data_IF_410433184084
#
_entry.id   IF_410433184084
#
_cell.length_a   1.000
_cell.length_b   1.000
_cell.length_c   1.000
_cell.angle_alpha   90.00
_cell.angle_beta   90.00
_cell.angle_gamma   90.00
#
_symmetry.space_group_name_H-M   'P 1'
#
loop_
_entity.id
_entity.type
_entity.pdbx_description
1 polymer ?
#
# COMPACT_ATOMS: atom_id res chain seq x y z
N UNK A 1 28.68 17.34 2.46
CA UNK A 1 27.95 18.28 1.32
C UNK A 1 26.68 16.78 1.01
N UNK A 2 25.28 17.07 0.77
CA UNK A 2 24.32 16.03 0.19
C UNK A 2 23.48 16.57 -0.70
N UNK A 3 23.61 16.22 -1.87
CA UNK A 3 22.84 16.05 -2.94
C UNK A 3 21.50 16.14 -2.70
N UNK A 4 20.67 17.38 -2.82
CA UNK A 4 18.89 16.95 -2.60
C UNK A 4 18.46 17.22 -4.15
N UNK A 5 17.72 16.49 -4.55
CA UNK A 5 16.28 16.53 -5.97
C UNK A 5 15.41 17.05 -5.20
N UNK A 6 14.26 18.27 -6.28
CA UNK A 6 13.33 18.81 -5.51
C UNK A 6 12.75 19.31 -7.04
N UNK A 7 11.49 18.61 -6.43
CA UNK A 7 10.24 19.00 -8.05
C UNK A 7 9.04 19.89 -7.34
N UNK A 8 8.62 21.16 -7.49
CA UNK A 8 7.90 21.56 -7.47
C UNK A 8 6.16 21.69 -8.67
N UNK A 9 5.55 21.05 -7.73
CA UNK A 9 4.47 21.07 -8.46
C UNK A 9 3.32 21.88 -8.51
N UNK A 10 2.56 20.99 -6.57
CA UNK A 10 1.62 22.32 -5.61
C UNK A 10 2.34 22.42 -4.46
N UNK A 11 3.06 21.76 -4.35
CA UNK A 11 4.12 21.83 -2.94
C UNK A 11 6.04 21.56 -3.63
N UNK A 12 6.93 21.57 -2.69
CA UNK A 12 7.81 21.31 -3.27
C UNK A 12 8.16 19.44 -2.52
N UNK A 13 8.30 18.80 -3.29
CA UNK A 13 8.89 17.75 -2.76
C UNK A 13 10.36 17.43 -2.87
N UNK A 14 11.28 17.10 -2.01
CA UNK A 14 12.57 17.44 -1.59
C UNK A 14 12.84 15.49 -1.43
N UNK A 15 13.84 15.62 -2.49
CA UNK A 15 14.70 13.88 -1.82
C UNK A 15 15.99 13.92 -1.83
N UNK A 16 17.08 13.39 -1.21
CA UNK A 16 17.64 13.04 -0.75
C UNK A 16 18.53 12.32 -2.37
N UNK A 17 19.77 12.34 -2.95
CA UNK A 17 20.08 11.86 -3.86
C UNK A 17 21.24 11.02 -3.51
N UNK A 18 22.18 11.88 -2.53
CA UNK A 18 23.40 11.07 -2.14
C UNK A 18 23.08 11.03 -0.21
N UNK A 19 24.21 10.22 0.32
CA UNK A 19 24.22 10.41 1.50
C UNK A 19 25.02 11.88 2.06
N UNK A 20 25.38 12.00 3.38
CA UNK A 20 26.01 12.90 3.39
C UNK A 20 27.82 12.83 2.94
N UNK A 21 28.24 13.30 2.29
CA UNK A 21 29.88 13.68 1.22
C UNK A 21 30.92 14.44 2.09
N UNK A 22 31.55 13.82 2.84
CA UNK A 22 32.66 14.63 3.35
C UNK A 22 33.77 15.22 1.82
N UNK A 23 33.70 16.17 2.02
CA UNK A 23 34.60 16.64 1.08
C UNK A 23 35.91 17.22 1.03
N UNK A 24 36.50 17.03 2.34
CA UNK A 24 37.73 17.07 3.04
C UNK A 24 38.61 16.08 1.73
N UNK A 25 40.05 16.70 2.00
CA UNK A 25 41.12 16.24 0.96
C UNK A 25 41.82 14.79 2.01
N UNK A 26 42.20 13.82 1.36
CA UNK A 26 43.07 13.53 2.36
C UNK A 26 44.45 12.98 0.87
N UNK A 27 45.70 14.02 1.44
CA UNK A 27 46.72 13.92 0.83
C UNK A 27 47.19 12.24 0.13
N UNK A 28 46.74 11.42 0.87
CA UNK A 28 47.16 10.12 0.83
C UNK A 28 45.95 9.21 0.08
N UNK A 29 44.49 9.44 -0.25
CA UNK A 29 43.66 9.02 -1.22
C UNK A 29 43.25 9.98 -1.81
N UNK A 30 43.78 9.20 -3.14
CA UNK A 30 43.72 10.04 -4.44
C UNK A 30 42.20 9.16 -4.96
N UNK A 31 41.71 8.48 -4.66
CA UNK A 31 40.18 7.53 -4.70
C UNK A 31 39.09 8.35 -4.50
N UNK A 32 38.87 9.31 -3.52
CA UNK A 32 37.90 10.28 -2.81
C UNK A 32 38.02 11.27 -3.63
N UNK A 33 39.47 12.13 -3.71
CA UNK A 33 38.84 13.03 -4.95
C UNK A 33 38.52 12.98 -6.02
N UNK A 34 38.63 11.88 -7.12
CA UNK A 34 38.00 11.25 -8.10
C UNK A 34 36.68 11.32 -7.69
N UNK A 35 36.17 10.10 -6.72
CA UNK A 35 34.67 9.93 -6.52
C UNK A 35 34.50 11.81 -6.59
N UNK A 36 34.55 12.12 -5.73
CA UNK A 36 33.70 13.72 -5.66
C UNK A 36 34.29 14.44 -6.99
N UNK A 37 35.34 14.18 -7.75
CA UNK A 37 35.09 14.79 -9.25
C UNK A 37 33.90 14.34 -9.70
N UNK A 38 34.06 12.70 -10.41
CA UNK A 38 32.93 12.45 -10.78
C UNK A 38 31.54 12.87 -10.33
N UNK A 39 31.29 12.89 -9.06
CA UNK A 39 30.23 13.33 -8.59
C UNK A 39 29.60 15.04 -8.76
N UNK A 40 30.59 15.45 -9.00
CA UNK A 40 30.16 17.15 -9.47
C UNK A 40 30.30 16.82 -11.17
N UNK A 41 30.68 16.30 -12.00
CA UNK A 41 30.74 16.01 -13.05
C UNK A 41 29.06 15.26 -13.67
N UNK A 42 28.75 14.44 -12.80
CA UNK A 42 27.67 13.91 -13.00
C UNK A 42 26.05 14.87 -12.26
N UNK A 43 26.78 15.57 -11.59
CA UNK A 43 25.39 16.80 -10.64
C UNK A 43 25.66 17.88 -12.21
N UNK A 44 26.63 18.36 -13.07
CA UNK A 44 26.57 19.31 -13.91
C UNK A 44 26.42 18.81 -15.02
N UNK A 45 26.39 17.45 -15.38
CA UNK A 45 25.73 16.43 -16.42
C UNK A 45 24.35 16.95 -15.98
N UNK A 46 23.34 16.80 -14.99
CA UNK A 46 22.39 16.45 -14.53
C UNK A 46 21.55 17.78 -14.99
N UNK A 47 22.23 18.96 -13.84
CA UNK A 47 21.59 20.21 -14.69
C UNK A 47 21.31 20.47 -15.48
N UNK A 48 22.47 20.08 -16.61
CA UNK A 48 22.21 20.77 -17.86
C UNK A 48 21.11 20.04 -18.94
N UNK A 49 20.71 18.81 -18.55
CA UNK A 49 19.48 17.90 -18.96
C UNK A 49 18.42 18.38 -18.44
N UNK A 50 18.29 18.80 -17.08
CA UNK A 50 16.96 19.43 -16.63
C UNK A 50 16.67 20.73 -17.13
N UNK A 51 18.10 21.82 -17.61
CA UNK A 51 17.77 23.10 -18.26
C UNK A 51 17.06 22.63 -19.98
N UNK A 52 17.77 21.85 -20.03
CA UNK A 52 17.46 21.54 -21.92
C UNK A 52 15.81 20.66 -21.92
N UNK A 53 15.42 20.09 -20.64
CA UNK A 53 13.64 19.29 -19.91
C UNK A 53 13.34 20.77 -20.18
N UNK A 54 13.44 21.92 -19.13
CA UNK A 54 12.76 23.04 -18.77
C UNK A 54 12.30 24.00 -20.06
N UNK A 55 13.32 23.77 -20.90
CA UNK A 55 13.31 24.65 -22.03
C UNK A 55 12.37 24.18 -23.11
N UNK A 56 12.43 22.68 -23.37
CA UNK A 56 11.78 22.09 -24.08
C UNK A 56 10.23 22.11 -23.92
N UNK A 57 9.43 22.06 -22.32
CA UNK A 57 8.35 22.62 -21.83
C UNK A 57 7.32 23.85 -22.28
N UNK A 58 7.04 23.60 -23.09
CA UNK A 58 5.83 24.22 -23.80
C UNK A 58 5.55 25.48 -22.34
N UNK A 59 5.79 26.57 -22.16
CA UNK A 59 5.29 27.48 -21.43
C UNK A 59 3.50 27.60 -21.82
N UNK A 60 3.35 27.22 -21.03
CA UNK A 60 0.96 27.61 -21.48
C UNK A 60 0.80 26.14 -21.12
N UNK A 61 1.53 24.60 -20.84
CA UNK A 61 0.67 23.65 -19.98
C UNK A 61 -0.16 24.02 -18.85
N UNK A 62 -1.30 24.41 -18.93
CA UNK A 62 -2.12 24.27 -17.59
C UNK A 62 -1.48 23.28 -16.55
N UNK A 63 -1.48 23.87 -15.39
CA UNK A 63 -1.05 22.63 -14.04
C UNK A 63 -2.42 22.13 -14.17
N UNK A 64 -2.88 21.51 -14.75
CA UNK A 64 -4.09 20.68 -14.17
C UNK A 64 -3.52 19.66 -13.57
N UNK A 65 -4.61 20.11 -12.57
CA UNK A 65 -4.14 19.12 -11.19
C UNK A 65 -3.74 17.79 -11.74
N UNK A 66 -2.07 17.67 -12.40
CA UNK A 66 -1.26 16.13 -12.07
C UNK A 66 -1.56 15.38 -11.34
N UNK A 67 -2.36 14.38 -11.55
CA UNK A 67 -2.85 13.19 -10.58
C UNK A 67 -1.71 12.42 -10.40
N UNK A 68 -1.37 12.60 -9.11
CA UNK A 68 0.19 12.24 -8.48
C UNK A 68 0.17 10.47 -8.74
N UNK A 69 0.15 9.61 -10.14
CA UNK A 69 0.15 8.22 -10.15
C UNK A 69 1.33 7.73 -10.42
N UNK A 70 1.49 6.52 -9.96
CA UNK A 70 2.61 5.72 -10.11
C UNK A 70 3.34 6.15 -11.23
N UNK A 71 4.14 5.65 -11.95
CA UNK A 71 5.15 5.46 -13.11
C UNK A 71 5.26 4.27 -13.53
N UNK A 72 4.68 3.23 -12.36
CA UNK A 72 4.85 1.65 -12.49
C UNK A 72 3.32 1.50 -13.70
N UNK A 73 3.49 0.79 -14.60
CA UNK A 73 2.19 0.58 -15.53
C UNK A 73 2.14 -0.89 -15.99
N UNK A 74 2.71 -1.55 -15.26
CA UNK A 74 2.77 -3.32 -15.59
C UNK A 74 2.90 -4.15 -14.08
N UNK A 75 2.51 -5.18 -14.42
CA UNK A 75 3.12 -6.30 -13.49
C UNK A 75 2.76 -7.48 -14.18
N UNK A 76 3.85 -8.43 -13.17
CA UNK A 76 4.01 -9.87 -13.28
C UNK A 76 4.89 -10.27 -14.33
N UNK A 77 5.16 -11.63 -14.72
CA UNK A 77 6.50 -11.46 -15.71
C UNK A 77 5.97 -11.52 -16.74
N UNK A 78 4.80 -11.56 -16.99
CA UNK A 78 4.00 -11.54 -18.39
C UNK A 78 4.17 -10.29 -18.76
N UNK A 79 4.62 -8.89 -17.77
CA UNK A 79 4.39 -7.60 -18.42
C UNK A 79 3.00 -7.04 -18.24
N UNK A 80 1.78 -7.70 -18.09
CA UNK A 80 0.75 -7.23 -18.17
C UNK A 80 0.01 -5.82 -17.56
N UNK A 81 -0.27 -5.00 -18.58
CA UNK A 81 -0.53 -3.43 -19.04
C UNK A 81 -1.66 -2.97 -18.37
N UNK A 82 -1.34 -1.95 -17.54
CA UNK A 82 -2.51 -1.64 -16.84
C UNK A 82 -2.77 0.17 -17.29
N UNK A 83 -3.60 1.11 -17.25
CA UNK A 83 -3.93 2.62 -16.89
C UNK A 83 -4.32 2.78 -15.68
N UNK A 84 -4.00 3.73 -14.52
CA UNK A 84 -4.30 4.25 -13.64
C UNK A 84 -5.21 4.84 -13.69
N UNK A 85 -6.39 4.79 -13.26
CA UNK A 85 -7.97 6.46 -13.33
C UNK A 85 -7.87 7.18 -12.38
N UNK A 86 -7.56 7.50 -10.92
CA UNK A 86 -7.57 8.13 -9.68
C UNK A 86 -6.27 7.58 -8.66
N UNK A 87 -6.42 8.29 -7.95
CA UNK A 87 -5.88 7.67 -6.03
C UNK A 87 -6.84 7.79 -5.68
N UNK A 88 -7.26 6.67 -4.73
CA UNK A 88 -8.03 7.01 -3.43
C UNK A 88 -8.22 7.10 -2.61
N UNK A 89 -8.25 8.21 -2.14
CA UNK A 89 -8.43 8.77 -0.46
C UNK A 89 -6.72 9.86 -0.51
N UNK A 90 -6.93 10.64 -1.59
CA UNK A 90 -5.95 11.33 -1.83
C UNK A 90 -5.20 12.09 -0.74
N UNK A 91 -6.22 12.46 0.27
CA UNK A 91 -5.83 13.30 1.32
C UNK A 91 -4.99 12.58 2.35
N UNK A 92 -4.90 11.39 2.28
CA UNK A 92 -3.78 10.43 2.98
C UNK A 92 -2.93 9.89 2.52
N UNK A 93 -1.97 10.52 2.87
CA UNK A 93 -0.62 10.44 2.25
C UNK A 93 0.13 9.35 2.17
N UNK A 94 -0.56 8.67 3.50
CA UNK A 94 0.11 7.38 3.58
C UNK A 94 -0.58 6.02 2.98
N UNK A 95 -1.89 6.20 2.60
CA UNK A 95 -2.57 5.69 1.67
C UNK A 95 -2.25 5.39 0.09
N UNK A 96 -1.44 4.36 -0.38
CA UNK A 96 -1.44 4.62 -2.10
C UNK A 96 -2.16 3.59 -2.62
N UNK A 97 -3.59 3.64 -2.96
CA UNK A 97 -4.56 2.73 -3.19
C UNK A 97 -4.67 3.39 -5.10
N UNK A 98 -4.64 2.75 -5.77
CA UNK A 98 -5.23 3.59 -7.20
C UNK A 98 -5.99 2.39 -8.43
N UNK A 99 -7.44 2.76 -8.08
CA UNK A 99 -8.06 2.00 -9.38
C UNK A 99 -7.37 2.04 -10.89
N UNK A 100 -6.96 1.26 -11.50
CA UNK A 100 -6.52 1.03 -12.54
C UNK A 100 -7.76 0.22 -13.36
N UNK A 101 -7.43 0.13 -14.79
CA UNK A 101 -7.88 -1.17 -15.37
C UNK A 101 -6.99 -1.56 -16.26
N UNK A 102 -7.22 -2.84 -16.98
CA UNK A 102 -6.16 -3.37 -18.01
C UNK A 102 -6.70 -3.03 -18.98
N UNK A 103 -5.16 -2.36 -19.63
CA UNK A 103 -5.24 -2.36 -21.32
C UNK A 103 -5.93 -2.75 -22.29
N UNK A 104 -5.85 -4.42 -21.58
CA UNK A 104 -6.28 -5.15 -23.01
C UNK A 104 -7.82 -5.43 -22.84
N UNK A 105 -8.54 -5.41 -21.28
CA UNK A 105 -9.74 -5.53 -21.04
C UNK A 105 -10.26 -4.08 -20.61
N UNK A 106 -10.61 -3.15 -21.10
CA UNK A 106 -11.29 -2.25 -20.21
C UNK A 106 -11.99 -2.31 -19.36
N UNK A 107 -12.67 -3.44 -19.41
CA UNK A 107 -14.08 -3.63 -18.35
C UNK A 107 -13.43 -4.46 -17.32
N UNK A 108 -12.22 -4.36 -17.19
CA UNK A 108 -11.92 -5.45 -15.50
C UNK A 108 -11.37 -4.03 -14.64
N UNK A 109 -12.04 -3.86 -13.93
CA UNK A 109 -11.18 -2.86 -12.98
C UNK A 109 -10.70 -2.61 -11.73
N UNK A 110 -9.70 -2.38 -11.66
CA UNK A 110 -8.76 -3.20 -10.77
C UNK A 110 -8.58 -2.13 -9.78
N UNK A 111 -7.51 -2.53 -8.60
CA UNK A 111 -6.85 -1.79 -7.31
C UNK A 111 -5.50 -1.88 -7.66
N UNK A 112 -4.65 -1.29 -7.73
CA UNK A 112 -3.28 -1.29 -7.39
C UNK A 112 -2.61 -0.40 -6.03
N UNK A 113 -1.80 -1.22 -4.98
CA UNK A 113 -2.03 -0.89 -3.62
C UNK A 113 -0.13 -0.83 -3.70
N UNK A 114 0.24 0.33 -3.15
CA UNK A 114 1.67 -0.21 -2.53
C UNK A 114 1.93 0.40 -0.88
N UNK A 115 2.46 -1.17 -0.90
CA UNK A 115 2.80 -1.15 1.24
C UNK A 115 3.85 -1.43 1.56
N UNK A 116 4.39 -1.44 2.77
CA UNK A 116 5.60 -2.09 3.19
C UNK A 116 5.98 -3.22 3.59
N UNK A 117 4.50 -4.40 3.86
CA UNK A 117 4.41 -5.57 3.98
C UNK A 117 2.99 -5.78 3.34
N UNK A 118 3.05 -6.95 3.29
CA UNK A 118 1.68 -7.20 2.76
C UNK A 118 1.91 -9.23 2.90
N UNK A 119 0.69 -10.22 3.77
CA UNK A 119 0.38 -11.25 3.35
C UNK A 119 -0.48 -11.67 2.03
N UNK A 120 0.32 -12.00 1.34
CA UNK A 120 -0.50 -12.15 -0.25
C UNK A 120 -1.01 -13.95 0.22
N UNK A 121 -0.53 -14.94 0.71
CA UNK A 121 -0.84 -16.16 1.29
C UNK A 121 -2.40 -16.29 1.86
N UNK A 122 -2.86 -15.45 3.19
CA UNK A 122 -3.60 -15.35 3.74
C UNK A 122 -4.56 -14.38 2.73
N UNK A 123 -4.39 -13.26 1.85
CA UNK A 123 -5.39 -12.69 0.69
C UNK A 123 -5.73 -13.62 -0.07
N UNK A 124 -4.60 -14.31 -0.66
CA UNK A 124 -5.19 -16.11 -1.33
C UNK A 124 -6.14 -16.81 -1.15
N UNK A 125 -6.02 -17.10 0.29
CA UNK A 125 -6.50 -18.18 0.63
C UNK A 125 -7.79 -17.89 0.91
N UNK A 126 -8.27 -16.62 1.71
CA UNK A 126 -9.92 -15.63 1.71
C UNK A 126 -10.55 -15.70 0.27
N UNK A 127 -9.53 -15.01 -1.01
CA UNK A 127 -10.03 -14.96 -2.05
C UNK A 127 -10.69 -16.27 -2.58
N UNK A 128 -10.08 -17.08 -2.24
CA UNK A 128 -10.53 -18.64 -2.98
C UNK A 128 -12.10 -18.78 -2.33
N UNK A 129 -12.63 -18.56 -1.36
CA UNK A 129 -13.62 -18.71 -0.15
C UNK A 129 -14.54 -17.96 -1.34
N UNK A 130 -14.06 -16.78 -1.89
CA UNK A 130 -14.92 -15.38 -2.10
C UNK A 130 -15.25 -14.71 -1.07
N UNK A 131 -14.01 -15.07 0.11
CA UNK A 131 -14.07 -13.95 1.05
C UNK A 131 -13.34 -12.63 1.25
N UNK A 132 -12.40 -12.30 0.40
CA UNK A 132 -11.25 -11.23 -0.22
C UNK A 132 -11.41 -11.08 -1.73
N UNK A 133 -11.36 -9.98 -2.24
CA UNK A 133 -11.17 -10.07 -4.05
C UNK A 133 -10.19 -10.62 -3.87
N UNK A 134 -10.11 -10.72 -5.44
CA UNK A 134 -9.07 -11.68 -6.37
C UNK A 134 -7.54 -11.10 -6.25
N UNK A 135 -6.75 -11.90 -5.46
CA UNK A 135 -5.55 -11.11 -6.30
C UNK A 135 -5.19 -11.88 -7.27
N UNK A 136 -4.68 -10.84 -8.04
CA UNK A 136 -4.15 -10.63 -9.35
C UNK A 136 -1.99 -11.05 -9.55
N UNK A 137 -1.73 -10.13 -8.78
CA UNK A 137 -0.26 -9.98 -8.35
C UNK A 137 0.13 -9.50 -7.13
N UNK A 138 1.23 -9.80 -6.55
CA UNK A 138 1.89 -9.46 -5.52
C UNK A 138 3.04 -10.21 -5.67
N UNK A 139 4.25 -8.49 -5.69
CA UNK A 139 6.01 -8.63 -5.46
C UNK A 139 6.44 -8.79 -4.37
N UNK A 140 5.54 -9.09 -3.18
CA UNK A 140 6.50 -9.79 -1.73
C UNK A 140 6.45 -11.29 -2.43
N UNK A 141 6.06 -12.10 -3.47
CA UNK A 141 6.12 -13.39 -3.77
C UNK A 141 7.56 -13.62 -4.95
N UNK A 142 7.81 -12.26 -4.95
CA UNK A 142 9.21 -12.49 -5.87
C UNK A 142 10.20 -11.52 -5.06
N UNK A 143 9.85 -11.21 -3.84
CA UNK A 143 10.40 -10.06 -3.22
C UNK A 143 10.99 -8.27 -3.85
N UNK A 144 10.59 -8.61 -5.20
CA UNK A 144 10.70 -7.66 -5.41
C UNK A 144 9.89 -5.71 -5.06
N UNK A 145 11.06 -4.86 -4.51
CA UNK A 145 10.15 -4.03 -4.19
C UNK A 145 10.68 -2.84 -5.16
N UNK A 146 8.88 -1.33 -5.45
CA UNK A 146 9.36 -0.36 -5.80
C UNK A 146 9.71 0.99 -4.76
N UNK A 147 10.70 0.99 -4.53
CA UNK A 147 11.79 1.93 -3.97
C UNK A 147 11.55 1.05 -2.30
N UNK A 148 10.83 1.31 -1.48
CA UNK A 148 10.59 0.87 0.26
C UNK A 148 9.44 0.31 -0.22
N UNK A 149 8.22 0.04 -1.35
CA UNK A 149 7.25 -0.93 -0.93
C UNK A 149 7.41 -1.86 -2.19
N UNK A 150 6.12 -2.93 -1.36
CA UNK A 150 5.60 -4.16 -2.41
C UNK A 150 4.60 -3.21 -2.95
N UNK A 151 4.15 -3.79 -4.68
CA UNK A 151 2.93 -4.13 -4.96
C UNK A 151 1.86 -5.34 -4.99
N UNK A 152 1.18 -4.53 -5.10
CA UNK A 152 -0.35 -6.01 -4.99
C UNK A 152 -1.67 -4.90 -6.10
N UNK A 153 -1.71 -6.22 -6.67
CA UNK A 153 -2.79 -5.89 -7.85
C UNK A 153 -4.21 -7.14 -7.10
N UNK A 154 -5.24 -6.34 -7.09
CA UNK A 154 -6.06 -7.20 -7.14
C UNK A 154 -7.66 -6.52 -7.78
N UNK A 155 -8.52 -7.39 -7.80
CA UNK A 155 -10.18 -6.99 -8.03
C UNK A 155 -10.20 -5.63 -7.36
N UNK A 156 -10.96 -4.98 -8.11
CA UNK A 156 -11.69 -3.75 -7.72
C UNK A 156 -13.07 -4.27 -7.39
N UNK A 157 -13.71 -4.53 -6.14
CA UNK A 157 -14.73 -4.51 -5.83
C UNK A 157 -16.12 -3.15 -5.67
N UNK A 158 -16.80 -3.01 -6.02
CA UNK A 158 -17.65 -2.19 -5.77
C UNK A 158 -18.59 -2.36 -4.72
N UNK A 159 -18.03 -2.39 -3.61
CA UNK A 159 -18.65 -2.65 -2.23
C UNK A 159 -18.26 -1.55 -0.92
N UNK A 160 -19.14 -1.19 -0.16
CA UNK A 160 -18.28 -0.46 0.86
C UNK A 160 -18.28 -0.84 2.61
N UNK A 161 -17.35 0.24 3.23
CA UNK A 161 -17.23 -0.51 4.47
C UNK A 161 -19.07 -0.63 5.73
N UNK A 162 -19.26 -0.97 6.58
CA UNK A 162 -20.42 -1.30 7.06
C UNK A 162 -20.87 0.28 7.57
N UNK A 163 -22.07 0.87 7.13
CA UNK A 163 -21.97 1.82 8.24
C UNK A 163 -23.15 1.85 9.42
N UNK A 164 -23.62 0.87 9.57
CA UNK A 164 -24.30 0.18 10.94
C UNK A 164 -23.78 -1.06 11.40
N UNK A 165 -25.01 -1.71 11.60
CA UNK A 165 -24.22 -3.27 12.55
C UNK A 165 -24.20 -4.20 10.82
N UNK A 166 -23.93 -5.19 11.07
CA UNK A 166 -23.52 -5.90 9.81
C UNK A 166 -24.71 -6.80 10.46
N UNK A 167 -25.47 -7.57 9.10
CA UNK A 167 -26.08 -8.79 9.17
C UNK A 167 -26.07 -9.66 9.78
N UNK A 168 -27.07 -10.87 9.90
CA UNK A 168 -26.45 -12.19 10.90
C UNK A 168 -25.43 -12.93 9.33
N UNK A 169 -25.93 -12.72 8.26
CA UNK A 169 -24.98 -13.63 7.12
C UNK A 169 -23.91 -12.75 6.98
N UNK A 170 -23.48 -11.63 6.80
CA UNK A 170 -22.46 -10.90 7.02
C UNK A 170 -21.40 -11.20 7.74
N UNK A 171 -22.45 -11.03 9.16
CA UNK A 171 -21.49 -11.49 10.28
C UNK A 171 -20.87 -12.91 10.28
N UNK A 172 -21.47 -14.14 9.74
CA UNK A 172 -21.23 -15.13 9.11
C UNK A 172 -19.86 -15.11 8.76
N UNK A 173 -20.22 -14.51 7.09
CA UNK A 173 -19.05 -14.56 6.05
C UNK A 173 -17.73 -14.14 7.14
N UNK A 174 -17.73 -13.05 7.93
CA UNK A 174 -16.52 -12.30 8.61
C UNK A 174 -15.63 -13.29 9.51
N UNK A 175 -16.82 -13.92 10.18
CA UNK A 175 -16.71 -15.27 11.25
C UNK A 175 -15.57 -16.32 10.64
N UNK A 176 -16.16 -16.57 9.14
CA UNK A 176 -15.85 -18.19 8.18
C UNK A 176 -14.02 -17.25 8.00
N UNK A 177 -14.39 -16.05 7.38
CA UNK A 177 -12.76 -15.58 7.04
C UNK A 177 -11.99 -15.79 8.24
N UNK A 178 -12.07 -15.19 9.16
CA UNK A 178 -11.14 -14.93 10.42
C UNK A 178 -10.94 -16.77 10.64
N UNK A 179 -11.97 -17.73 11.01
CA UNK A 179 -11.80 -19.01 11.13
C UNK A 179 -10.91 -19.95 9.96
N UNK A 180 -11.04 -19.57 8.70
CA UNK A 180 -10.01 -20.11 7.69
C UNK A 180 -8.91 -19.48 7.90
N UNK A 181 -8.43 -18.09 8.75
CA UNK A 181 -6.94 -17.73 8.88
C UNK A 181 -6.30 -18.65 9.96
N UNK A 182 -7.36 -18.60 11.25
CA UNK A 182 -6.53 -18.96 12.12
C UNK A 182 -6.12 -21.02 11.89
N UNK A 183 -7.46 -21.65 11.30
CA UNK A 183 -6.98 -22.73 11.06
C UNK A 183 -5.82 -23.00 10.00
N UNK A 184 -5.42 -21.65 9.58
CA UNK A 184 -4.03 -21.85 8.88
C UNK A 184 -2.97 -21.38 9.78
N UNK A 185 -3.12 -21.31 11.22
CA UNK A 185 -1.87 -20.54 11.95
C UNK A 185 -1.70 -18.73 11.54
N UNK A 186 -3.25 -18.70 10.35
CA UNK A 186 -3.14 -16.76 10.26
C UNK A 186 -3.12 -16.30 11.56
N UNK A 187 -3.18 -14.57 11.54
CA UNK A 187 -3.96 -13.73 12.28
C UNK A 187 -4.29 -12.39 11.39
N UNK A 188 -5.22 -11.62 11.16
CA UNK A 188 -5.93 -10.97 10.41
C UNK A 188 -5.05 -9.30 11.01
N UNK A 189 -4.87 -9.55 12.48
CA UNK A 189 -4.09 -8.53 12.43
C UNK A 189 -4.90 -6.66 12.55
N UNK A 190 -5.77 -6.16 11.38
CA UNK A 190 -6.30 -5.18 11.56
C UNK A 190 -8.03 -5.36 11.23
N UNK A 191 -8.84 -6.29 12.00
CA UNK A 191 -10.25 -6.14 11.86
C UNK A 191 -10.96 -4.87 12.26
N UNK A 192 -10.85 -4.44 11.42
CA UNK A 192 -11.81 -3.02 12.25
C UNK A 192 -12.93 -2.89 10.67
N UNK A 193 -14.06 -1.79 11.18
CA UNK A 193 -14.64 -1.50 9.63
C UNK A 193 -14.57 -1.41 8.70
N UNK A 194 -13.54 -0.50 8.58
CA UNK A 194 -12.84 0.41 7.10
C UNK A 194 -11.98 -1.11 5.99
N UNK A 195 -11.93 -2.02 6.93
CA UNK A 195 -11.14 -2.88 6.57
C UNK A 195 -12.09 -4.48 5.65
N UNK A 196 -13.66 -4.23 6.05
CA UNK A 196 -14.69 -4.97 5.76
C UNK A 196 -15.09 -4.33 4.52
N UNK A 197 -15.69 -4.74 3.39
CA UNK A 197 -16.42 -4.67 2.93
C UNK A 197 -17.68 -5.20 2.53
N UNK A 198 -19.01 -4.90 2.47
CA UNK A 198 -20.12 -5.17 2.87
C UNK A 198 -21.03 -5.24 1.61
N UNK A 199 -21.73 -6.31 1.04
CA UNK A 199 -22.72 -6.89 0.14
C UNK A 199 -24.39 -6.73 0.75
N UNK A 200 -25.29 -7.20 0.07
CA UNK A 200 -26.31 -7.70 0.69
C UNK A 200 -26.31 -8.16 1.56
N UNK A 201 -25.57 -9.98 1.20
CA UNK A 201 -25.61 -11.02 2.34
C UNK A 201 -24.26 -11.24 2.42
N UNK A 202 -23.28 -11.09 2.20
CA UNK A 202 -22.06 -10.95 1.73
C UNK A 202 -20.75 -10.29 2.59
N UNK A 203 -20.04 -10.61 3.08
CA UNK A 203 -18.92 -9.75 3.59
C UNK A 203 -17.56 -10.15 3.35
N UNK A 204 -16.45 -9.18 2.95
CA UNK A 204 -14.56 -9.54 2.22
C UNK A 204 -14.04 -8.77 3.28
N UNK A 205 -13.01 -9.20 3.67
CA UNK A 205 -12.06 -8.95 4.63
C UNK A 205 -10.82 -7.89 3.22
N UNK A 206 -10.71 -6.70 3.75
CA UNK A 206 -9.39 -6.05 2.68
C UNK A 206 -8.54 -5.74 3.22
N UNK A 207 -7.38 -5.56 2.72
CA UNK A 207 -5.73 -4.61 3.55
C UNK A 207 -5.39 -5.74 4.49
N UNK A 208 -4.22 -7.01 4.02
CA UNK A 208 -3.87 -7.75 5.05
C UNK A 208 -2.33 -7.37 4.67
N UNK A 209 -2.06 -5.84 5.17
CA UNK A 209 -1.17 -5.13 5.79
C UNK A 209 -0.22 -5.91 7.14
N UNK A 210 -1.29 -6.27 7.45
CA UNK A 210 -0.78 -6.91 9.19
C UNK A 210 -1.39 -7.74 9.73
N UNK A 211 -1.71 -9.06 8.11
CA UNK A 211 -2.21 -10.27 8.30
C UNK A 211 -0.40 -10.87 8.48
N UNK A 212 -0.55 -12.13 9.81
CA UNK A 212 0.67 -12.74 9.80
C UNK A 212 0.31 -14.34 10.78
N UNK A 213 1.32 -14.35 10.84
CA UNK A 213 1.82 -15.92 11.54
C UNK A 213 1.11 -15.84 13.33
N UNK A 214 0.69 -16.29 13.67
CA UNK A 214 -0.07 -16.43 14.76
C UNK A 214 1.05 -16.69 16.03
N UNK A 215 1.33 -16.03 17.25
CA UNK A 215 2.39 -16.44 18.08
C UNK A 215 3.84 -15.23 17.40
N UNK A 216 3.65 -14.71 16.23
CA UNK A 216 5.21 -14.34 15.71
C UNK A 216 4.77 -12.97 15.32
N UNK A 217 3.54 -12.95 14.47
CA UNK A 217 3.41 -11.66 13.79
C UNK A 217 3.31 -10.86 15.29
N UNK A 218 3.59 -9.16 14.98
CA UNK A 218 3.88 -8.02 15.58
C UNK A 218 3.48 -7.01 15.40
N UNK A 219 2.62 -6.26 15.70
CA UNK A 219 2.06 -4.68 15.24
C UNK A 219 3.72 -3.44 15.14
N UNK A 220 2.86 -2.83 14.12
CA UNK A 220 4.40 -1.60 14.11
C UNK A 220 4.49 -0.83 15.35
N UNK A 221 5.89 -0.19 16.17
CA UNK A 221 6.10 -0.22 17.28
C UNK A 221 5.40 1.27 17.47
N UNK A 222 5.05 2.12 16.33
CA UNK A 222 4.28 3.64 15.79
C UNK A 222 2.89 3.79 15.94
N UNK A 223 2.12 2.34 16.36
CA UNK A 223 0.94 2.18 16.41
C UNK A 223 0.43 2.70 17.89
N UNK A 224 -0.13 3.88 18.04
CA UNK A 224 -0.45 4.15 19.18
C UNK A 224 -1.15 3.27 20.11
N UNK A 225 -0.79 2.95 21.18
CA UNK A 225 -1.39 2.18 22.17
C UNK A 225 -2.68 2.65 23.27
N UNK A 226 -3.36 3.37 22.75
CA UNK A 226 -4.14 4.38 23.75
C UNK A 226 -5.48 3.31 23.71
N UNK A 227 -5.52 3.00 24.93
CA UNK A 227 -6.64 2.12 25.51
C UNK A 227 -8.10 2.53 24.73
N UNK A 228 -8.48 3.72 24.80
CA UNK A 228 -9.85 4.04 24.13
C UNK A 228 -9.63 4.00 22.44
N UNK A 229 -8.63 3.82 21.62
CA UNK A 229 -8.93 3.60 20.53
C UNK A 229 -9.19 2.08 20.10
N UNK A 230 -9.35 0.98 21.16
CA UNK A 230 -9.98 -0.06 21.38
C UNK A 230 -8.72 -1.32 20.34
N UNK A 231 -7.99 -0.81 20.56
CA UNK A 231 -6.79 -2.08 20.03
C UNK A 231 -6.27 -3.29 21.32
N UNK A 232 -6.74 -4.42 20.84
CA UNK A 232 -6.78 -5.68 21.62
C UNK A 232 -4.87 -5.85 21.93
N UNK A 233 -4.49 -5.76 23.36
CA UNK A 233 -3.04 -6.06 23.25
C UNK A 233 -3.03 -7.50 23.08
N UNK A 234 -3.65 -8.12 22.62
CA UNK A 234 -3.97 -10.05 22.19
C UNK A 234 -4.36 -10.04 20.83
N UNK A 235 -4.12 -11.06 19.96
CA UNK A 235 -4.37 -11.26 18.84
C UNK A 235 -5.53 -11.86 19.05
N UNK A 236 -6.50 -11.47 20.28
CA UNK A 236 -8.16 -12.18 20.30
C UNK A 236 -9.17 -11.59 19.40
N UNK A 237 -9.04 -11.94 18.09
CA UNK A 237 -9.91 -11.52 17.47
C UNK A 237 -11.47 -11.82 17.15
N UNK A 238 -11.83 -12.98 17.92
CA UNK A 238 -13.17 -13.06 17.98
C UNK A 238 -13.95 -12.63 19.30
N UNK A 239 -13.22 -11.94 20.40
CA UNK A 239 -13.56 -11.11 20.87
C UNK A 239 -13.79 -9.76 19.99
N UNK A 240 -13.09 -9.44 19.54
CA UNK A 240 -13.25 -8.20 18.83
C UNK A 240 -14.61 -8.18 17.92
N UNK A 241 -14.64 -8.73 17.16
CA UNK A 241 -15.97 -9.31 16.17
C UNK A 241 -16.91 -8.77 17.26
N UNK A 242 -17.42 -9.56 18.47
CA UNK A 242 -18.71 -9.05 19.83
C UNK A 242 -18.45 -7.67 19.81
N UNK A 243 -17.66 -6.65 20.06
CA UNK A 243 -17.28 -5.84 20.54
C UNK A 243 -17.72 -5.08 19.16
N UNK A 244 -17.39 -4.88 18.32
CA UNK A 244 -17.50 -4.29 16.57
C UNK A 244 -18.97 -4.37 16.24
N UNK A 245 -19.58 -5.53 16.24
CA UNK A 245 -20.69 -5.39 16.01
C UNK A 245 -21.90 -5.33 16.73
N UNK A 246 -21.63 -5.91 18.33
CA UNK A 246 -23.02 -5.70 19.31
C UNK A 246 -23.30 -6.62 18.68
N UNK A 247 -23.45 -7.98 18.76
CA UNK A 247 -24.09 -9.47 18.72
C UNK A 247 -25.08 -8.91 19.92
N UNK A 248 -26.08 -9.00 19.85
CA UNK A 248 -27.39 -8.98 21.09
C UNK A 248 -27.05 -10.29 21.69
N UNK A 249 -26.71 -10.45 23.20
CA UNK A 249 -26.74 -11.26 23.61
C UNK A 249 -27.82 -12.35 23.76
N UNK A 250 -27.68 -13.35 23.64
CA UNK A 250 -28.82 -14.19 23.55
C UNK A 250 -29.26 -14.35 24.72
N UNK A 251 -30.65 -14.26 25.33
CA UNK A 251 -30.98 -14.08 26.60
C UNK A 251 -30.73 -15.07 27.43
N UNK A 252 -30.15 -15.05 28.40
CA UNK A 252 -29.64 -15.96 29.40
C UNK A 252 -30.92 -16.72 29.63
N UNK A 253 -30.99 -17.84 29.52
CA UNK A 253 -32.04 -19.40 29.97
C UNK A 253 -32.22 -19.25 30.86
#
# INVERSE_FOLDING_TARGET
MCVLGGVFVDKAIIQPLTDYIWLGGDPFDSTRQVFVARLFTALKSAIKSLEKYYQALALGLPCSNVRRLPFITEYGPDQTKFTYSSRLAPENKYRLLYPAALDDVPNSPMIVKFVQRYNADAHRLLAAQGLAPKLHYSSTDDNVRYGKRFMIVMDYIDLKPPLGHLTEQQCKCVKDAIGILHSNQLVFGDLRRPNILVGNDTAMLVDFDWCGKSGKARYPPEINRDPSIGWPQMWDQIALLSRLFRIPKPPLK
#
